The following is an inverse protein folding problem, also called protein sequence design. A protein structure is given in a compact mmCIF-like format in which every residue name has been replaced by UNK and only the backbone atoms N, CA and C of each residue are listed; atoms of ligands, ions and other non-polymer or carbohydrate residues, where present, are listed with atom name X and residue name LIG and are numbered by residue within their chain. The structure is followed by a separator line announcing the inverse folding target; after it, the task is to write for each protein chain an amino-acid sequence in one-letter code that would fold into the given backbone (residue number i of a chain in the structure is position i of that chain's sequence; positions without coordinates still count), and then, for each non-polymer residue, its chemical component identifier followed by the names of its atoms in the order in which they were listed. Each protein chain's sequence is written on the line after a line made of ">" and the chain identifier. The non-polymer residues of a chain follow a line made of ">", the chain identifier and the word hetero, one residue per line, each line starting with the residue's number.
data_IF_608362800991
#
_entry.id   IF_608362800991
#
_cell.length_a   1.000
_cell.length_b   1.000
_cell.length_c   1.000
_cell.angle_alpha   90.00
_cell.angle_beta   90.00
_cell.angle_gamma   90.00
#
_symmetry.space_group_name_H-M   'P 1'
#
loop_
_entity.id
_entity.type
_entity.pdbx_description
1 polymer ?
#
# COMPACT_ATOMS: atom_id res chain seq x y z
N UNK A 1 -9.92 2.31 -8.10
CA UNK A 1 -9.42 3.22 -6.58
C UNK A 1 -8.39 2.87 -6.17
N UNK A 2 -8.10 0.98 -6.03
CA UNK A 2 -6.54 0.58 -5.19
C UNK A 2 -5.74 0.73 -6.11
N UNK A 3 -5.78 1.08 -7.52
CA UNK A 3 -4.53 1.25 -8.35
C UNK A 3 -3.88 2.47 -7.73
N UNK A 4 -4.83 3.86 -7.40
CA UNK A 4 -3.85 5.65 -6.55
C UNK A 4 -3.62 5.01 -5.38
N UNK A 5 -4.12 4.22 -4.64
CA UNK A 5 -3.61 3.98 -3.37
C UNK A 5 -2.69 3.14 -3.00
N UNK A 6 -2.19 2.08 -3.86
CA UNK A 6 -1.38 1.45 -3.97
C UNK A 6 -0.11 2.44 -4.61
N UNK A 7 -0.49 3.48 -5.62
CA UNK A 7 0.67 4.51 -6.50
C UNK A 7 1.20 5.16 -4.48
N UNK A 8 0.35 5.77 -4.54
CA UNK A 8 0.60 6.57 -2.77
C UNK A 8 1.56 5.77 -1.96
N UNK A 9 1.20 4.44 -1.65
CA UNK A 9 1.77 3.58 -0.56
C UNK A 9 3.33 3.53 -0.99
N UNK A 10 3.73 3.51 -2.40
CA UNK A 10 4.50 3.19 -2.81
C UNK A 10 5.45 4.88 -2.56
N UNK A 11 4.86 5.77 -2.91
CA UNK A 11 5.49 6.90 -2.84
C UNK A 11 5.95 7.23 -1.63
N UNK A 12 4.71 7.26 -0.47
CA UNK A 12 5.14 7.04 1.12
C UNK A 12 6.75 6.09 1.47
N UNK A 13 6.61 5.08 0.96
CA UNK A 13 7.82 4.73 0.81
C UNK A 13 9.28 5.07 0.17
N UNK A 14 8.76 5.31 -0.67
CA UNK A 14 10.47 6.06 -1.74
C UNK A 14 10.84 7.09 -0.52
N UNK A 15 10.29 7.79 0.04
CA UNK A 15 10.22 8.98 0.69
C UNK A 15 10.48 9.05 2.08
N UNK A 16 11.06 7.20 2.29
CA UNK A 16 11.54 6.76 3.74
C UNK A 16 10.19 7.09 4.86
N UNK A 17 8.99 7.56 4.51
CA UNK A 17 7.87 7.66 5.20
C UNK A 17 7.13 6.95 6.07
N UNK A 18 6.98 5.48 5.17
CA UNK A 18 7.28 4.02 5.86
C UNK A 18 8.50 3.32 5.96
N UNK A 19 7.87 2.86 6.74
CA UNK A 19 9.38 1.10 7.14
C UNK A 19 8.82 0.42 6.37
N UNK A 20 10.05 -0.39 5.77
CA UNK A 20 9.39 -1.90 5.22
C UNK A 20 8.24 -2.64 4.99
N UNK A 21 8.43 -2.73 6.39
CA UNK A 21 7.41 -3.75 7.27
C UNK A 21 5.81 -3.05 7.23
N UNK A 22 5.59 -1.50 7.68
CA UNK A 22 4.44 -0.62 7.39
C UNK A 22 3.87 -0.81 5.60
N UNK A 23 5.04 -0.83 5.03
CA UNK A 23 4.64 -0.76 3.25
C UNK A 23 4.11 -2.22 3.04
N UNK A 24 4.02 -3.49 3.68
CA UNK A 24 3.97 -4.78 3.39
C UNK A 24 2.95 -5.17 3.86
N UNK A 25 2.43 -4.29 5.12
CA UNK A 25 1.07 -4.31 5.98
C UNK A 25 0.25 -3.95 5.20
N UNK A 26 0.60 -2.63 4.44
CA UNK A 26 -0.58 -1.49 3.44
C UNK A 26 -0.86 -2.44 2.40
N UNK A 27 0.61 -3.05 1.90
CA UNK A 27 -0.19 -3.65 0.06
C UNK A 27 -0.62 -4.99 0.73
N UNK A 28 -0.47 -5.69 1.63
CA UNK A 28 -1.67 -7.04 2.20
C UNK A 28 -3.13 -6.15 2.36
N UNK A 29 -3.44 -5.63 2.95
CA UNK A 29 -4.64 -4.44 3.55
C UNK A 29 -5.51 -4.26 1.72
N UNK A 30 -4.47 -3.52 1.08
CA UNK A 30 -5.06 -3.47 0.07
C UNK A 30 -5.60 -4.50 -1.08
N UNK A 31 -4.63 -5.66 -1.22
CA UNK A 31 -5.15 -6.67 -1.74
C UNK A 31 -6.17 -7.76 -1.52
N UNK A 32 -6.12 -7.34 -0.25
CA UNK A 32 -7.37 -8.46 0.58
C UNK A 32 -9.10 -7.76 0.14
N UNK A 33 -8.53 -6.04 0.11
CA UNK A 33 -10.18 -5.56 -0.10
C UNK A 33 -10.25 -5.29 -1.00
N UNK A 34 -9.28 -5.48 -2.13
CA UNK A 34 -9.54 -5.99 -3.92
C UNK A 34 -10.39 -7.16 -4.17
N UNK A 35 -9.66 -7.97 -3.82
CA UNK A 35 -10.21 -9.34 -3.45
C UNK A 35 -11.78 -9.66 -3.10
N UNK A 36 -12.17 -8.69 -2.22
CA UNK A 36 -13.64 -9.06 -1.52
C UNK A 36 -14.54 -8.35 -1.83
N UNK A 37 -14.06 -7.65 -3.08
CA UNK A 37 -15.16 -6.65 -4.41
C UNK A 37 -15.43 -7.69 -5.34
#
# INVERSE_FOLDING_TARGET
>A
MYEMMQQEISSLYNYELLTKDEYLQCKLIINQRRNEE
#
